data_IF_064315621476
#
_entry.id   IF_064315621476
#
_cell.length_a   1.000
_cell.length_b   1.000
_cell.length_c   1.000
_cell.angle_alpha   90.00
_cell.angle_beta   90.00
_cell.angle_gamma   90.00
#
_symmetry.space_group_name_H-M   'P 1'
#
loop_
_entity.id
_entity.type
_entity.pdbx_description
1 polymer ?
#
# COMPACT_ATOMS: atom_id res chain seq x y z
N UNK A 1 42.14 -31.13 -1.82
CA UNK A 1 40.90 -31.19 -1.95
C UNK A 1 40.04 -29.88 -1.66
N UNK A 2 40.19 -28.49 -2.18
CA UNK A 2 39.51 -27.88 -1.89
C UNK A 2 38.31 -27.12 -1.75
N UNK A 3 37.44 -27.26 -0.43
CA UNK A 3 36.15 -26.68 -0.83
C UNK A 3 35.90 -25.55 -0.88
N UNK A 4 35.72 -25.05 -1.82
CA UNK A 4 35.13 -24.03 -1.86
C UNK A 4 33.78 -23.64 -1.25
N UNK A 5 33.22 -22.66 -0.39
CA UNK A 5 32.17 -23.14 0.46
C UNK A 5 31.43 -21.23 -0.34
N UNK A 6 30.73 -21.40 -1.21
CA UNK A 6 29.94 -20.85 -2.05
C UNK A 6 29.08 -20.11 -0.85
N UNK A 7 29.73 -19.04 -0.11
CA UNK A 7 28.33 -18.00 0.52
C UNK A 7 28.86 -16.99 -0.15
N UNK A 8 27.91 -15.73 -0.87
CA UNK A 8 27.34 -15.07 -2.00
C UNK A 8 26.87 -14.94 -2.71
N UNK A 9 25.45 -15.35 -2.23
CA UNK A 9 24.31 -14.90 -3.53
C UNK A 9 22.86 -14.76 -3.33
N UNK A 10 22.66 -15.02 -1.91
CA UNK A 10 21.03 -14.77 -1.55
C UNK A 10 20.76 -13.42 -0.99
N UNK A 11 21.83 -12.73 -0.92
CA UNK A 11 21.86 -11.39 -1.04
C UNK A 11 21.62 -10.28 -1.67
N UNK A 12 21.98 -10.45 -3.03
CA UNK A 12 21.39 -10.52 -4.39
C UNK A 12 20.40 -10.73 -5.14
N UNK A 13 19.34 -11.75 -4.62
CA UNK A 13 18.71 -12.59 -5.00
C UNK A 13 17.01 -12.06 -3.87
N UNK A 14 17.65 -11.45 -3.07
CA UNK A 14 16.46 -11.26 -2.31
C UNK A 14 15.59 -9.45 -2.66
N UNK A 15 16.69 -8.59 -3.08
CA UNK A 15 16.63 -7.32 -3.78
C UNK A 15 15.59 -7.42 -4.96
N UNK A 16 15.99 -8.65 -5.75
CA UNK A 16 15.05 -8.49 -6.54
C UNK A 16 13.69 -9.00 -6.70
N UNK A 17 13.66 -10.02 -5.35
CA UNK A 17 12.17 -10.40 -5.31
C UNK A 17 11.84 -9.12 -4.47
N UNK A 18 12.04 -8.44 -3.42
CA UNK A 18 11.21 -7.34 -2.99
C UNK A 18 10.93 -6.35 -4.41
N UNK A 19 11.61 -5.94 -5.32
CA UNK A 19 11.36 -5.30 -6.10
C UNK A 19 10.33 -5.71 -7.31
N UNK A 20 10.09 -7.10 -7.56
CA UNK A 20 9.03 -7.70 -8.52
C UNK A 20 8.09 -7.55 -7.73
N UNK A 21 7.73 -8.02 -5.67
CA UNK A 21 6.86 -7.95 -5.27
C UNK A 21 6.31 -6.62 -5.18
N UNK A 22 6.94 -5.49 -4.83
CA UNK A 22 6.73 -4.20 -4.88
C UNK A 22 5.86 -4.04 -5.92
N UNK A 23 6.54 -3.84 -7.29
CA UNK A 23 6.00 -3.76 -8.93
C UNK A 23 4.84 -4.16 -8.64
N UNK A 24 4.60 -5.69 -8.30
CA UNK A 24 3.08 -6.41 -8.77
C UNK A 24 2.00 -6.20 -7.64
N UNK A 25 2.62 -5.47 -6.65
CA UNK A 25 1.40 -3.99 -5.32
C UNK A 25 1.58 -3.44 -6.55
N UNK A 26 2.27 -2.60 -6.68
CA UNK A 26 2.02 -1.29 -7.70
C UNK A 26 1.06 -1.07 -8.58
N UNK A 27 0.94 -2.60 -9.64
CA UNK A 27 0.27 -2.84 -10.46
C UNK A 27 -1.37 -2.53 -9.88
N UNK A 28 -1.51 -4.17 -8.57
CA UNK A 28 -2.41 -4.28 -8.54
C UNK A 28 -3.27 -2.85 -7.72
N UNK A 29 -3.01 -2.34 -7.34
CA UNK A 29 -3.04 -1.23 -6.74
C UNK A 29 -3.58 0.10 -7.52
N UNK A 30 -2.52 0.17 -8.70
CA UNK A 30 -3.01 1.38 -9.81
C UNK A 30 -4.50 0.88 -10.41
N UNK A 31 -4.88 -0.58 -10.16
CA UNK A 31 -6.07 -1.03 -11.52
C UNK A 31 -6.87 -1.50 -10.54
N UNK A 32 -6.81 -0.57 -9.09
CA UNK A 32 -8.26 -0.97 -7.92
C UNK A 32 -9.31 -0.61 -8.36
N UNK A 33 -9.41 1.09 -8.94
CA UNK A 33 -10.52 1.85 -9.26
C UNK A 33 -11.72 0.61 -10.10
N UNK A 34 -10.11 -0.34 -11.08
CA UNK A 34 -11.29 -0.17 -12.09
C UNK A 34 -11.50 -2.23 -11.64
N UNK A 35 -10.79 -2.48 -10.67
CA UNK A 35 -11.49 -3.51 -10.31
C UNK A 35 -12.80 -3.59 -9.07
N UNK A 36 -12.41 -2.36 -8.82
CA UNK A 36 -13.57 -2.13 -7.80
C UNK A 36 -15.15 -1.59 -8.37
N UNK A 37 -15.12 -1.32 -9.69
CA UNK A 37 -16.06 -0.81 -10.77
C UNK A 37 -16.39 -1.95 -11.17
N UNK A 38 -15.99 -3.39 -11.20
CA UNK A 38 -16.43 -4.90 -11.82
C UNK A 38 -17.28 -5.10 -10.52
N UNK A 39 -17.21 -4.73 -9.62
CA UNK A 39 -18.14 -4.93 -8.45
C UNK A 39 -19.56 -4.31 -8.37
N UNK A 40 -20.36 -4.66 -9.00
CA UNK A 40 -21.69 -4.62 -9.29
C UNK A 40 -22.25 -4.10 -7.47
N UNK A 41 -22.24 -4.55 -6.69
CA UNK A 41 -22.95 -4.98 -5.47
C UNK A 41 -22.24 -3.64 -4.27
N UNK A 42 -22.99 -2.47 -3.95
CA UNK A 42 -22.55 -1.17 -3.61
C UNK A 42 -21.85 -1.38 -2.32
N UNK A 43 -22.56 -2.89 -1.03
CA UNK A 43 -22.01 -3.07 -0.01
C UNK A 43 -21.00 -4.38 0.10
N UNK A 44 -20.69 -4.95 -0.90
CA UNK A 44 -19.47 -5.61 -1.40
C UNK A 44 -18.25 -4.99 -1.46
N UNK A 45 -18.14 -3.65 -2.28
CA UNK A 45 -17.56 -2.64 -3.09
C UNK A 45 -17.17 -1.63 -1.54
N UNK A 46 -18.31 -1.39 -1.06
CA UNK A 46 -17.52 -1.21 0.43
C UNK A 46 -16.83 -1.56 1.66
N UNK A 47 -17.27 -3.02 1.29
CA UNK A 47 -16.56 -3.62 2.63
C UNK A 47 -15.28 -4.41 1.86
N UNK A 48 -15.10 -4.51 0.68
CA UNK A 48 -13.65 -4.44 0.25
C UNK A 48 -12.91 -3.37 0.69
N UNK A 49 -13.37 -1.84 -0.04
CA UNK A 49 -12.33 -0.79 0.42
C UNK A 49 -12.03 -0.53 1.80
N UNK A 50 -12.91 -0.88 2.84
CA UNK A 50 -13.30 -0.75 4.22
C UNK A 50 -11.57 -2.11 5.21
N UNK A 51 -11.47 -3.24 4.28
CA UNK A 51 -10.88 -3.97 4.84
C UNK A 51 -9.30 -4.49 3.96
N UNK A 52 -9.21 -2.94 2.64
CA UNK A 52 -8.01 -2.55 2.22
C UNK A 52 -7.63 -1.55 2.64
N UNK A 53 -8.17 -0.29 3.31
CA UNK A 53 -7.73 0.36 4.16
C UNK A 53 -6.50 0.80 4.69
N UNK A 54 -5.92 -0.15 5.70
CA UNK A 54 -5.35 0.07 6.45
C UNK A 54 -4.24 -0.53 5.78
N UNK A 55 -3.99 -1.03 4.53
CA UNK A 55 -2.77 -1.13 3.74
C UNK A 55 -2.69 0.20 2.83
N UNK A 56 -3.37 0.37 2.20
CA UNK A 56 -3.50 1.56 1.36
C UNK A 56 -3.52 3.01 1.59
N UNK A 57 -4.34 3.15 2.56
CA UNK A 57 -3.91 4.16 3.39
C UNK A 57 -2.63 4.68 4.09
N UNK A 58 -2.04 5.27 4.12
CA UNK A 58 -0.93 6.14 5.39
C UNK A 58 -1.16 5.72 6.46
N UNK A 59 -0.32 4.29 7.04
CA UNK A 59 -0.94 4.40 8.52
C UNK A 59 -1.63 5.80 9.16
N UNK A 60 -2.44 5.76 9.88
CA UNK A 60 -3.71 6.72 10.24
C UNK A 60 -2.62 7.39 11.47
N UNK A 61 -1.52 8.63 11.03
CA UNK A 61 -0.87 9.50 11.69
C UNK A 61 -2.26 10.13 12.54
N UNK A 62 -1.75 9.62 13.84
CA UNK A 62 -2.69 11.01 14.67
C UNK A 62 -2.15 11.70 14.58
N UNK A 63 -2.94 12.43 13.79
CA UNK A 63 -3.15 13.96 13.74
C UNK A 63 -3.63 15.05 15.20
N UNK A 64 -2.98 15.73 15.50
CA UNK A 64 -4.02 16.30 16.34
C UNK A 64 -5.17 17.02 16.19
N UNK A 65 -5.94 17.78 16.44
CA UNK A 65 -6.89 18.85 16.27
C UNK A 65 -7.31 19.18 15.57
N UNK A 66 -5.77 20.15 15.81
CA UNK A 66 -5.17 21.46 14.83
C UNK A 66 -4.73 21.03 13.48
N UNK A 67 -4.13 19.94 13.69
CA UNK A 67 -3.25 19.55 12.20
C UNK A 67 -4.74 18.84 11.14
N UNK A 68 -5.49 18.20 11.73
CA UNK A 68 -6.47 17.68 10.97
C UNK A 68 -7.44 19.05 10.33
N UNK A 69 -7.71 20.10 11.41
CA UNK A 69 -8.32 20.58 10.46
C UNK A 69 -7.52 21.74 9.51
N UNK A 70 -6.59 21.83 9.51
CA UNK A 70 -5.40 22.80 8.72
C UNK A 70 -5.36 22.00 7.83
N UNK A 71 -5.58 20.18 7.91
CA UNK A 71 -5.54 19.30 6.18
C UNK A 71 -7.23 19.21 5.68
N UNK A 72 -8.01 19.27 6.57
CA UNK A 72 -9.29 19.29 6.01
C UNK A 72 -9.60 20.58 5.42
N UNK A 73 -8.77 21.62 5.79
CA UNK A 73 -9.08 23.25 5.27
C UNK A 73 -10.13 24.48 5.79
N UNK A 74 -10.32 23.57 7.33
CA UNK A 74 -11.65 23.76 8.42
C UNK A 74 -10.98 25.36 8.43
N UNK A 75 -9.54 25.63 8.88
CA UNK A 75 -9.06 27.10 9.37
C UNK A 75 -9.14 27.89 8.35
N UNK A 76 -9.28 28.35 7.43
CA UNK A 76 -9.87 29.21 5.86
C UNK A 76 -11.58 29.44 6.47
N UNK A 77 -12.13 29.13 6.87
CA UNK A 77 -13.79 29.36 6.89
C UNK A 77 -13.63 30.71 8.11
N UNK A 78 -12.99 31.04 8.17
CA UNK A 78 -13.07 32.63 9.36
C UNK A 78 -12.47 33.54 8.67
#
# INVERSE_FOLDING_TARGET
MTTNNQTLTNSYMAGDIRHLINQAIQNELTNLPVTLAEIKDPTQRLNFLTKLMPFVCAPIKQVGVMTARRETGEDNII
#
